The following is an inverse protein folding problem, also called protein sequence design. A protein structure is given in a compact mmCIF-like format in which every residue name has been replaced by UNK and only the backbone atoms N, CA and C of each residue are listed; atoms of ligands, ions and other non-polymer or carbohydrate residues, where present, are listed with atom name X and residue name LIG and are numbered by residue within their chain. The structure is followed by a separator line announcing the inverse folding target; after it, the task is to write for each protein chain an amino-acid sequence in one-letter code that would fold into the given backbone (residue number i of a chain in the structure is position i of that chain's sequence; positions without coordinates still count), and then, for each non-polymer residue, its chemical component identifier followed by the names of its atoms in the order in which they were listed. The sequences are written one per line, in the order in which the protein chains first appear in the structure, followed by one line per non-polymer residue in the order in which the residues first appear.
data_IF_320123111245
#
_entry.id   IF_320123111245
#
_cell.length_a   1.000
_cell.length_b   1.000
_cell.length_c   1.000
_cell.angle_alpha   90.00
_cell.angle_beta   90.00
_cell.angle_gamma   90.00
#
_symmetry.space_group_name_H-M   'P 1'
#
loop_
_entity.id
_entity.type
_entity.pdbx_description
1 polymer ?
#
# COMPACT_ATOMS: atom_id res chain seq x y z
N UNK A 1 -8.95 22.39 2.73
CA UNK A 1 -8.44 23.60 1.93
C UNK A 1 -8.94 23.21 0.94
N UNK A 2 -9.67 23.06 0.19
CA UNK A 2 -10.12 23.51 -1.17
C UNK A 2 -9.42 24.22 -1.89
N UNK A 3 -8.38 23.58 -2.98
CA UNK A 3 -7.77 24.67 -4.00
C UNK A 3 -8.49 24.98 -5.39
N UNK A 4 -8.32 25.80 -5.39
CA UNK A 4 -9.24 26.50 -6.51
C UNK A 4 -8.92 25.97 -8.04
N UNK A 5 -10.15 25.34 -8.32
CA UNK A 5 -10.59 24.35 -9.72
C UNK A 5 -10.21 25.56 -11.09
N UNK A 6 -9.09 25.35 -11.17
CA UNK A 6 -8.55 26.58 -12.05
C UNK A 6 -8.69 26.08 -13.85
N UNK A 7 -9.79 26.49 -14.49
CA UNK A 7 -10.72 25.71 -15.91
C UNK A 7 -9.82 26.98 -16.76
N UNK A 8 -8.49 26.24 -16.84
CA UNK A 8 -7.76 26.62 -18.29
C UNK A 8 -7.42 25.42 -19.29
N UNK A 9 -8.02 24.65 -19.97
CA UNK A 9 -6.85 24.07 -21.07
C UNK A 9 -6.56 22.99 -20.77
N UNK A 10 -5.51 22.89 -19.50
CA UNK A 10 -4.12 22.25 -19.37
C UNK A 10 -5.03 21.32 -18.25
N UNK A 11 -5.16 19.80 -18.33
CA UNK A 11 -5.66 18.90 -17.86
C UNK A 11 -4.70 19.12 -15.98
N UNK A 12 -5.31 18.40 -15.40
CA UNK A 12 -5.06 18.45 -13.99
C UNK A 12 -4.17 18.27 -13.59
N UNK A 13 -3.12 17.15 -14.49
CA UNK A 13 -1.67 17.52 -14.88
C UNK A 13 -0.69 18.86 -14.77
N UNK A 14 -1.61 19.46 -15.26
CA UNK A 14 -0.76 21.08 -15.75
C UNK A 14 -0.39 21.70 -14.38
N UNK A 15 -0.75 21.51 -13.30
CA UNK A 15 -0.69 22.05 -11.74
C UNK A 15 0.17 21.10 -11.03
N UNK A 16 0.41 20.17 -11.08
CA UNK A 16 0.52 18.63 -10.47
C UNK A 16 2.11 19.03 -9.93
N UNK A 17 2.24 18.61 -8.32
CA UNK A 17 3.57 18.33 -8.14
C UNK A 17 4.35 17.24 -8.65
N UNK A 18 3.55 15.95 -9.57
CA UNK A 18 4.19 15.15 -10.18
C UNK A 18 4.07 13.91 -9.09
N UNK A 19 2.94 13.83 -8.22
CA UNK A 19 3.27 12.92 -6.81
C UNK A 19 3.49 11.19 -7.49
N UNK A 20 2.53 11.18 -8.55
CA UNK A 20 2.84 9.76 -9.31
C UNK A 20 4.24 9.04 -9.67
N UNK A 21 5.39 10.05 -10.45
CA UNK A 21 6.46 10.16 -10.26
C UNK A 21 7.35 10.37 -8.97
N UNK A 22 6.99 10.13 -8.19
CA UNK A 22 7.83 10.46 -6.67
C UNK A 22 8.03 9.10 -6.00
N UNK A 23 6.83 8.47 -6.00
CA UNK A 23 7.15 6.81 -5.17
C UNK A 23 6.36 5.88 -6.43
N UNK A 24 6.87 4.72 -5.93
CA UNK A 24 5.94 3.87 -6.06
C UNK A 24 5.56 2.89 -4.82
N UNK A 25 4.59 1.93 -5.14
CA UNK A 25 4.12 1.05 -3.97
C UNK A 25 3.60 -0.13 -4.48
N UNK A 26 3.67 -1.32 -3.91
CA UNK A 26 3.41 -2.40 -4.27
C UNK A 26 2.52 -3.53 -3.53
N UNK A 27 1.63 -4.35 -3.52
CA UNK A 27 1.13 -5.12 -2.76
C UNK A 27 2.16 -6.33 -2.00
N UNK A 28 2.40 -6.47 -0.70
CA UNK A 28 2.90 -7.55 0.06
C UNK A 28 1.41 -8.70 0.47
N UNK A 29 1.92 -9.94 0.89
CA UNK A 29 0.97 -10.90 1.37
C UNK A 29 0.82 -10.37 3.32
N UNK A 30 -0.28 -10.43 3.43
CA UNK A 30 -0.48 -9.87 5.21
C UNK A 30 0.36 -10.52 6.05
N UNK A 31 1.03 -9.95 7.08
CA UNK A 31 2.24 -10.51 7.58
C UNK A 31 1.59 -11.53 9.02
N UNK A 32 1.98 -12.69 8.92
CA UNK A 32 1.12 -13.81 9.74
C UNK A 32 1.96 -14.19 10.73
N UNK A 33 3.67 -14.26 10.57
CA UNK A 33 4.58 -15.37 11.46
C UNK A 33 5.26 -13.64 11.67
N UNK A 34 6.40 -14.53 13.33
CA UNK A 34 7.10 -13.41 13.31
C UNK A 34 8.51 -13.09 12.47
N UNK A 35 8.67 -14.19 10.97
CA UNK A 35 9.70 -13.71 10.64
C UNK A 35 8.66 -12.77 9.36
N UNK A 36 7.50 -12.90 8.78
CA UNK A 36 6.97 -11.53 8.10
C UNK A 36 7.38 -10.67 8.45
N UNK A 37 6.83 -10.07 9.82
CA UNK A 37 7.60 -8.96 10.69
C UNK A 37 9.26 -8.22 10.42
N UNK A 38 9.98 -9.04 10.29
CA UNK A 38 11.34 -9.79 10.66
C UNK A 38 11.51 -8.81 9.17
N UNK A 39 10.83 -9.38 7.73
CA UNK A 39 11.51 -8.87 6.72
C UNK A 39 10.61 -7.73 6.55
N UNK A 40 9.75 -7.05 6.94
CA UNK A 40 8.68 -6.12 6.83
C UNK A 40 10.23 -4.90 7.52
N UNK A 41 10.52 -5.26 8.74
CA UNK A 41 11.18 -4.44 9.33
C UNK A 41 12.50 -4.02 8.22
N UNK A 42 13.19 -5.17 7.99
CA UNK A 42 14.18 -5.06 7.46
C UNK A 42 13.74 -4.38 6.01
N UNK A 43 12.87 -3.90 5.29
CA UNK A 43 12.44 -3.06 4.22
C UNK A 43 12.46 -2.15 4.72
N UNK A 44 11.96 -1.67 5.82
CA UNK A 44 11.71 0.17 6.36
C UNK A 44 13.34 0.31 6.49
N UNK A 45 13.97 -0.51 7.16
CA UNK A 45 15.27 -0.01 7.74
C UNK A 45 16.42 0.56 6.14
N UNK A 46 15.66 0.44 5.18
CA UNK A 46 16.41 0.90 3.77
C UNK A 46 15.65 3.01 3.74
N UNK A 47 16.24 3.49 3.41
CA UNK A 47 15.91 5.04 3.40
C UNK A 47 14.62 5.19 2.42
N UNK A 48 14.26 6.13 2.83
CA UNK A 48 12.89 6.54 1.72
C UNK A 48 11.46 5.21 1.44
N UNK A 49 11.46 4.17 2.74
CA UNK A 49 10.78 2.61 2.35
C UNK A 49 9.37 3.19 3.55
N UNK A 50 8.77 2.50 3.63
CA UNK A 50 7.10 3.01 4.42
C UNK A 50 6.62 1.60 4.00
N UNK A 51 6.10 1.33 5.01
CA UNK A 51 4.93 0.30 5.17
C UNK A 51 3.78 0.80 5.37
N UNK A 52 2.50 0.94 4.94
CA UNK A 52 1.37 1.40 4.87
C UNK A 52 0.11 -0.06 4.32
N UNK A 53 -0.84 -0.03 5.43
CA UNK A 53 -2.23 -0.96 5.12
C UNK A 53 -3.33 0.14 4.83
N UNK A 54 -4.10 -0.33 3.99
CA UNK A 54 -5.62 0.45 3.04
C UNK A 54 -6.41 -0.88 2.96
N UNK A 55 -7.44 -0.84 3.57
CA UNK A 55 -8.37 -1.74 3.49
C UNK A 55 -8.05 -3.47 3.84
N UNK A 56 -7.25 -3.36 4.93
CA UNK A 56 -6.61 -4.76 5.33
C UNK A 56 -5.79 -5.10 4.33
N UNK A 57 -5.03 -4.29 3.26
CA UNK A 57 -4.38 -4.81 2.40
C UNK A 57 -2.97 -3.93 2.96
N UNK A 58 -1.64 -4.73 2.35
CA UNK A 58 -0.44 -4.45 3.10
C UNK A 58 0.35 -3.70 1.94
N UNK A 59 0.97 -2.84 1.55
CA UNK A 59 1.98 -2.34 1.11
C UNK A 59 3.39 -1.69 1.20
N UNK A 60 4.11 -2.02 0.20
CA UNK A 60 5.75 -1.21 0.93
C UNK A 60 5.63 -0.20 -0.15
N UNK A 61 5.63 0.88 0.40
CA UNK A 61 5.75 1.94 -0.52
C UNK A 61 7.79 2.39 -0.42
N UNK A 62 8.00 3.21 -1.89
CA UNK A 62 9.37 3.34 -2.41
C UNK A 62 9.47 5.25 -2.44
N UNK A 63 9.99 5.87 -1.77
CA UNK A 63 9.74 7.40 -1.78
C UNK A 63 10.71 7.55 -2.97
N UNK A 64 10.96 7.19 -4.43
CA UNK A 64 12.06 7.74 -5.49
C UNK A 64 11.32 8.51 -6.38
N UNK A 65 12.26 9.36 -7.14
CA UNK A 65 11.41 10.05 -7.88
C UNK A 65 11.81 9.24 -9.37
N UNK A 66 10.74 9.38 -10.31
CA UNK A 66 11.22 8.77 -11.42
C UNK A 66 11.80 8.99 -12.28
N UNK A 67 12.64 8.45 -12.93
CA UNK A 67 14.35 8.86 -13.64
C UNK A 67 13.27 9.80 -15.01
N UNK A 68 12.36 9.48 -15.55
CA UNK A 68 11.65 10.22 -16.49
C UNK A 68 10.62 11.37 -16.13
N UNK A 69 10.62 11.99 -14.97
CA UNK A 69 10.49 13.12 -14.80
C UNK A 69 11.25 14.14 -14.76
N UNK A 70 10.45 15.10 -15.23
CA UNK A 70 11.60 16.31 -15.95
C UNK A 70 11.39 17.44 -14.78
N UNK A 71 11.74 18.70 -14.93
CA UNK A 71 12.31 20.04 -13.99
C UNK A 71 10.95 20.78 -13.97
N UNK A 72 10.05 20.62 -14.88
CA UNK A 72 9.21 20.91 -15.22
C UNK A 72 7.52 20.00 -14.69
N UNK A 73 7.83 19.23 -13.66
CA UNK A 73 6.82 17.83 -13.31
C UNK A 73 6.37 17.03 -14.13
N UNK A 74 6.54 17.42 -15.53
CA UNK A 74 6.30 16.58 -16.85
C UNK A 74 6.74 15.28 -16.95
N UNK A 75 6.29 14.82 -17.40
CA UNK A 75 6.91 12.95 -17.99
C UNK A 75 7.16 13.40 -19.48
N UNK A 76 8.63 13.01 -18.84
CA UNK A 76 9.62 13.03 -20.77
C UNK A 76 9.42 11.64 -21.39
N UNK A 77 8.63 10.47 -21.15
CA UNK A 77 8.42 9.42 -21.80
C UNK A 77 6.63 9.29 -22.29
N UNK A 78 6.10 9.90 -22.18
CA UNK A 78 4.46 10.57 -21.58
C UNK A 78 4.04 9.31 -22.99
N UNK A 79 4.28 9.39 -23.98
CA UNK A 79 3.70 8.34 -24.99
C UNK A 79 4.09 7.13 -24.69
N UNK A 80 4.97 6.74 -24.32
CA UNK A 80 6.02 5.83 -24.11
C UNK A 80 5.91 5.16 -22.75
N UNK A 81 5.20 6.00 -21.75
CA UNK A 81 4.82 5.45 -20.62
C UNK A 81 4.08 3.64 -20.41
N UNK A 82 4.61 2.94 -19.44
CA UNK A 82 3.85 1.73 -18.95
C UNK A 82 2.95 1.81 -18.82
N UNK A 83 2.39 0.30 -19.02
CA UNK A 83 0.66 0.31 -18.66
C UNK A 83 0.13 0.90 -17.40
N UNK A 84 1.09 0.74 -15.73
CA UNK A 84 0.54 0.77 -14.99
C UNK A 84 0.45 2.90 -14.95
N UNK A 85 1.45 3.62 -15.25
CA UNK A 85 1.23 4.74 -15.81
C UNK A 85 0.47 5.26 -16.50
N UNK A 86 -0.37 4.95 -17.38
CA UNK A 86 -1.62 5.02 -18.16
C UNK A 86 -2.78 4.60 -17.59
N UNK A 87 -2.72 3.80 -16.34
CA UNK A 87 -3.80 3.22 -16.00
C UNK A 87 -4.06 4.67 -14.76
N UNK A 88 -3.36 5.68 -14.35
CA UNK A 88 -4.07 6.96 -13.78
C UNK A 88 -4.80 7.75 -14.21
N UNK A 89 -5.90 7.71 -13.28
CA UNK A 89 -7.00 8.79 -13.63
C UNK A 89 -6.95 9.72 -12.94
N UNK A 90 -7.39 10.51 -13.48
CA UNK A 90 -7.36 12.18 -13.00
C UNK A 90 -7.91 11.76 -11.96
N UNK A 91 -9.21 11.73 -11.64
CA UNK A 91 -10.41 11.64 -10.61
C UNK A 91 -9.98 10.50 -9.45
N UNK A 92 -8.78 9.74 -9.40
CA UNK A 92 -8.43 9.16 -8.33
C UNK A 92 -6.87 9.48 -8.50
N UNK A 93 -6.52 10.37 -8.76
CA UNK A 93 -4.97 11.20 -8.65
C UNK A 93 -4.75 11.85 -6.95
N UNK A 94 -3.61 11.37 -5.98
CA UNK A 94 -3.35 11.40 -5.06
C UNK A 94 -3.34 13.30 -4.48
N UNK A 95 -2.86 14.24 -5.79
CA UNK A 95 -2.67 15.61 -5.63
C UNK A 95 -4.38 16.05 -5.46
N UNK A 96 -5.19 15.06 -6.09
CA UNK A 96 -6.75 15.72 -5.76
C UNK A 96 -7.62 15.29 -5.14
N UNK A 97 -7.09 14.31 -4.22
CA UNK A 97 -7.85 12.93 -3.89
C UNK A 97 -7.80 13.75 -2.33
N UNK A 98 -9.09 13.35 -1.97
CA UNK A 98 -9.46 13.94 -0.15
C UNK A 98 -8.25 13.22 0.55
N UNK A 99 -7.99 13.26 2.15
CA UNK A 99 -7.11 12.38 2.94
C UNK A 99 -7.73 10.83 2.63
N UNK A 100 -6.46 10.47 2.96
CA UNK A 100 -6.44 8.91 2.74
C UNK A 100 -6.86 8.53 3.95
N UNK A 101 -7.38 7.18 4.60
CA UNK A 101 -8.12 7.20 5.48
C UNK A 101 -7.26 5.35 5.19
N UNK A 102 -5.71 5.37 6.36
CA UNK A 102 -4.88 4.06 6.36
C UNK A 102 -5.09 3.29 7.46
N UNK A 103 -5.54 2.06 7.26
CA UNK A 103 -5.52 1.65 8.50
C UNK A 103 -3.90 1.44 9.64
N UNK A 104 -3.35 1.63 9.06
CA UNK A 104 -1.90 1.64 9.53
C UNK A 104 -0.64 2.12 8.61
N UNK A 105 0.43 3.32 9.01
CA UNK A 105 1.26 3.62 8.45
C UNK A 105 2.68 3.72 9.45
N UNK A 106 3.72 2.54 8.65
CA UNK A 106 5.10 2.37 9.42
C UNK A 106 5.55 3.28 8.47
N UNK A 107 6.35 4.19 9.23
CA UNK A 107 7.69 4.54 8.36
C UNK A 107 9.24 4.44 9.69
N UNK A 108 8.67 3.95 10.69
CA UNK A 108 10.26 3.84 11.58
C UNK A 108 9.96 1.99 12.26
N UNK A 109 11.36 1.24 11.95
CA UNK A 109 11.55 -0.50 12.10
C UNK A 109 10.87 -0.67 14.04
N UNK A 110 11.02 0.20 13.96
CA UNK A 110 10.33 -0.15 15.92
C UNK A 110 8.70 -0.06 15.97
N UNK A 111 7.96 0.79 15.13
CA UNK A 111 6.52 1.15 15.09
C UNK A 111 6.46 -0.85 14.64
N UNK A 112 7.29 -1.25 13.53
CA UNK A 112 6.38 -2.89 13.12
C UNK A 112 6.93 -3.57 14.48
N UNK A 113 7.79 -3.88 15.14
CA UNK A 113 8.10 -4.39 16.21
C UNK A 113 7.02 -4.33 17.41
N UNK A 114 6.40 -3.19 17.57
CA UNK A 114 5.74 -2.88 18.51
C UNK A 114 4.28 -3.83 17.83
N UNK A 115 3.93 -2.71 16.65
CA UNK A 115 2.78 -3.88 16.34
C UNK A 115 3.05 -5.28 16.10
N UNK A 116 4.16 -5.94 15.51
CA UNK A 116 4.14 -7.19 15.73
C UNK A 116 3.69 -7.88 17.16
N UNK A 117 4.59 -7.88 17.62
CA UNK A 117 4.13 -8.25 19.55
C UNK A 117 2.84 -8.09 19.71
N UNK A 118 2.16 -6.94 19.49
CA UNK A 118 0.87 -7.10 19.66
C UNK A 118 -0.30 -8.27 19.17
N UNK A 119 0.43 -7.82 17.60
CA UNK A 119 -0.59 -8.87 16.98
C UNK A 119 -0.21 -10.15 16.93
N UNK A 120 0.69 -10.62 17.21
CA UNK A 120 1.36 -12.04 17.34
C UNK A 120 0.37 -12.34 18.63
N UNK A 121 0.66 -11.73 19.90
CA UNK A 121 0.05 -12.15 21.44
C UNK A 121 -1.42 -11.74 21.33
N UNK A 122 -1.96 -11.21 20.91
CA UNK A 122 -3.73 -11.17 20.26
C UNK A 122 -3.78 -12.79 19.03
N UNK A 123 -3.63 -12.61 18.40
CA UNK A 123 -3.82 -13.89 17.81
C UNK A 123 -3.63 -15.30 18.33
N UNK A 124 -2.34 -14.94 19.12
CA UNK A 124 -2.25 -16.46 20.41
C UNK A 124 -3.17 -16.71 21.32
N UNK A 125 -3.69 -15.50 21.44
CA UNK A 125 -4.68 -15.48 22.82
C UNK A 125 -5.81 -15.85 21.77
N UNK A 126 -6.67 -15.83 21.16
CA UNK A 126 -7.14 -16.00 20.02
C UNK A 126 -7.55 -17.23 19.91
N UNK A 127 -6.53 -18.48 19.40
CA UNK A 127 -6.20 -19.32 18.84
C UNK A 127 -6.89 -20.44 20.66
N UNK A 128 -5.84 -19.57 21.79
CA UNK A 128 -6.33 -20.67 22.66
C UNK A 128 -7.76 -20.76 22.68
N UNK A 129 -8.13 -19.55 22.75
CA UNK A 129 -9.89 -19.25 23.37
C UNK A 129 -10.62 -20.17 21.81
N UNK A 130 -9.94 -20.37 21.07
CA UNK A 130 -11.32 -21.03 19.89
C UNK A 130 -11.09 -22.63 20.10
N UNK A 131 -9.16 -22.92 20.97
CA UNK A 131 -9.29 -24.16 21.14
C UNK A 131 -9.85 -24.95 22.27
N UNK A 132 -9.73 -23.88 23.26
CA UNK A 132 -11.10 -24.67 24.45
C UNK A 132 -12.56 -24.24 24.39
N UNK A 133 -13.00 -23.50 23.14
CA UNK A 133 -14.33 -23.90 22.83
C UNK A 133 -14.38 -24.80 21.48
N UNK A 134 -13.90 -25.57 20.81
CA UNK A 134 -13.47 -26.25 20.52
C UNK A 134 -12.91 -28.26 20.62
N UNK A 135 -13.26 -28.51 21.90
CA UNK A 135 -13.44 -30.04 22.24
C UNK A 135 -14.85 -30.17 21.77
N UNK A 136 -15.24 -30.72 20.40
CA UNK A 136 -16.40 -31.66 19.55
C UNK A 136 -15.81 -32.04 18.81
N UNK A 137 -14.86 -33.57 18.64
CA UNK A 137 -14.94 -34.08 17.87
C UNK A 137 -16.13 -34.13 16.47
N UNK A 138 -15.85 -33.28 15.44
CA UNK A 138 -16.78 -33.49 13.85
C UNK A 138 -15.91 -34.31 13.15
N UNK A 139 -16.74 -35.19 12.06
CA UNK A 139 -15.59 -35.88 11.14
C UNK A 139 -15.05 -35.03 9.80
N UNK A 140 -13.66 -35.35 9.74
CA UNK A 140 -12.83 -34.36 8.53
C UNK A 140 -13.76 -34.44 7.31
N UNK A 141 -13.77 -33.34 6.61
CA UNK A 141 -14.26 -33.21 5.48
C UNK A 141 -13.06 -32.86 4.87
N UNK A 142 -12.86 -33.89 3.66
CA UNK A 142 -11.74 -33.66 2.48
C UNK A 142 -12.30 -32.54 1.41
N UNK A 143 -12.28 -31.35 1.07
CA UNK A 143 -12.84 -30.48 0.53
C UNK A 143 -11.58 -29.52 -1.02
N UNK A 144 -11.98 -30.33 -1.44
CA UNK A 144 -11.48 -29.73 -2.92
C UNK A 144 -10.58 -28.58 -3.04
N UNK A 145 -9.76 -28.02 -3.60
CA UNK A 145 -8.80 -26.96 -3.72
C UNK A 145 -9.60 -26.57 -4.99
N UNK A 146 -10.31 -25.20 -4.87
CA UNK A 146 -10.76 -24.57 -6.46
C UNK A 146 -9.68 -22.94 -6.29
N UNK A 147 -8.84 -23.61 -7.16
CA UNK A 147 -8.06 -22.04 -7.85
C UNK A 147 -8.67 -20.61 -8.38
N UNK A 148 -8.35 -19.76 -7.79
CA UNK A 148 -8.90 -18.16 -8.01
C UNK A 148 -8.23 -17.91 -8.80
N UNK A 149 -8.44 -17.36 -9.61
CA UNK A 149 -7.37 -16.76 -11.27
C UNK A 149 -7.25 -15.29 -10.16
N UNK A 150 -6.16 -14.94 -10.34
CA UNK A 150 -5.55 -13.47 -9.75
C UNK A 150 -6.02 -12.43 -10.69
N UNK A 151 -6.54 -11.24 -10.52
CA UNK A 151 -6.50 -9.83 -11.03
C UNK A 151 -5.81 -9.39 -10.39
N UNK A 152 -4.72 -8.70 -10.86
CA UNK A 152 -3.95 -7.69 -11.15
C UNK A 152 -5.02 -6.12 -11.44
N UNK A 153 -5.25 -5.60 -10.06
CA UNK A 153 -5.38 -3.93 -10.03
C UNK A 153 -4.96 -3.61 -8.85
N UNK A 154 -3.85 -3.17 -9.56
CA UNK A 154 -3.47 -1.93 -7.94
C UNK A 154 -4.19 -0.69 -7.87
N UNK A 155 -4.76 -0.01 -7.11
CA UNK A 155 -4.51 1.55 -6.36
C UNK A 155 -3.30 1.78 -5.78
N UNK A 156 -2.55 2.70 -6.49
CA UNK A 156 -1.67 2.81 -5.68
C UNK A 156 -2.05 4.57 -5.56
N UNK A 157 -1.45 4.45 -3.85
CA UNK A 157 -1.92 6.15 -3.31
C UNK A 157 -0.39 6.34 -1.99
N UNK A 158 -0.14 7.37 -1.69
CA UNK A 158 0.43 7.72 -0.79
C UNK A 158 1.85 8.59 -0.88
N UNK A 159 2.27 9.74 -0.69
CA UNK A 159 2.10 10.40 0.19
C UNK A 159 2.32 11.91 -0.12
N UNK A 160 1.76 12.68 0.60
CA UNK A 160 2.02 14.07 1.44
C UNK A 160 3.00 14.19 2.65
N UNK A 161 4.00 14.54 1.73
CA UNK A 161 5.35 14.99 3.04
C UNK A 161 5.80 16.12 2.61
N UNK A 162 5.85 17.12 3.34
CA UNK A 162 6.29 18.31 3.55
C UNK A 162 7.69 18.60 2.57
#
# INVERSE_FOLDING_TARGET
MKLPVISNGAGLCGQCVALCCRYFAFSIDKPKKKRDFEDLRWYILHEDTIIFVEDGQWYVQVNRKCKALLPDNRCGIYHNRPTICRGYKTDACDWHADAYDYDHVFTEPEQIERFAKEYLAARRKKARQSAARGKSPGPAQTGKRRGTARKAGLPIHLLKTA
#
